data_IF_889767984680
#
_entry.id   IF_889767984680
#
_cell.length_a   1.000
_cell.length_b   1.000
_cell.length_c   1.000
_cell.angle_alpha   90.00
_cell.angle_beta   90.00
_cell.angle_gamma   90.00
#
_symmetry.space_group_name_H-M   'P 1'
#
loop_
_entity.id
_entity.type
_entity.pdbx_description
1 polymer ?
#
# COMPACT_ATOMS: atom_id res chain seq x y z
N UNK A 1 -8.57 -28.92 -14.20
CA UNK A 1 -7.35 -27.89 -14.18
C UNK A 1 -8.35 -26.25 -13.33
N UNK A 2 -8.38 -26.57 -12.18
CA UNK A 2 -8.94 -25.21 -11.46
C UNK A 2 -7.64 -24.14 -10.73
N UNK A 3 -7.42 -22.87 -11.69
CA UNK A 3 -6.69 -21.63 -11.56
C UNK A 3 -6.66 -21.24 -9.98
N UNK A 4 -6.23 -21.91 -8.91
CA UNK A 4 -6.01 -21.56 -7.76
C UNK A 4 -5.47 -19.77 -7.85
N UNK A 5 -6.86 -18.95 -8.03
CA UNK A 5 -6.30 -17.85 -7.76
C UNK A 5 -6.06 -17.44 -5.97
N UNK A 6 -5.18 -17.43 -5.25
CA UNK A 6 -4.68 -17.31 -4.41
C UNK A 6 -5.99 -16.15 -3.45
N UNK A 7 -6.66 -16.52 -2.77
CA UNK A 7 -7.93 -15.40 -2.33
C UNK A 7 -6.96 -14.96 -1.05
N UNK A 8 -6.37 -13.97 -1.27
CA UNK A 8 -5.64 -13.22 -0.49
C UNK A 8 -6.82 -12.59 0.46
N UNK A 9 -7.16 -12.64 1.81
CA UNK A 9 -8.15 -11.70 2.41
C UNK A 9 -6.94 -10.71 2.96
N UNK A 10 -7.92 -9.61 2.50
CA UNK A 10 -7.29 -8.27 2.56
C UNK A 10 -8.59 -7.62 4.02
N UNK A 11 -7.97 -7.46 5.08
CA UNK A 11 -8.79 -7.14 6.45
C UNK A 11 -9.56 -5.59 6.04
N UNK A 12 -10.94 -5.15 6.60
CA UNK A 12 -11.94 -4.65 6.17
C UNK A 12 -11.43 -2.89 6.35
N UNK A 13 -10.46 -3.33 8.02
CA UNK A 13 -9.92 -2.01 8.13
C UNK A 13 -8.77 -1.45 7.34
N UNK A 14 -8.02 -2.08 6.59
CA UNK A 14 -7.09 -1.91 5.79
C UNK A 14 -8.08 -1.42 4.40
N UNK A 15 -8.84 -1.57 3.67
CA UNK A 15 -10.01 -0.87 2.92
C UNK A 15 -10.48 0.26 3.35
N UNK A 16 -11.08 0.30 4.36
CA UNK A 16 -11.48 1.29 5.18
C UNK A 16 -10.42 2.82 5.04
N UNK A 17 -9.50 2.40 6.01
CA UNK A 17 -8.00 3.33 5.99
C UNK A 17 -7.70 4.01 4.21
N UNK A 18 -7.85 2.75 3.79
CA UNK A 18 -7.28 3.15 2.58
C UNK A 18 -8.46 3.83 1.46
N UNK A 19 -9.12 3.78 1.64
CA UNK A 19 -10.69 4.50 1.14
C UNK A 19 -10.62 6.07 1.44
N UNK A 20 -10.44 6.36 2.78
CA UNK A 20 -9.85 7.49 3.60
C UNK A 20 -8.91 8.23 3.27
N UNK A 21 -7.70 7.94 2.85
CA UNK A 21 -6.47 8.33 1.93
C UNK A 21 -6.63 8.27 0.60
N UNK A 22 -7.52 7.74 -0.39
CA UNK A 22 -8.39 8.60 -1.23
C UNK A 22 -9.01 9.63 -1.04
N UNK A 23 -10.05 9.27 -0.14
CA UNK A 23 -10.62 10.64 -0.19
C UNK A 23 -9.89 12.24 0.63
N UNK A 24 -8.85 11.42 1.36
CA UNK A 24 -8.37 13.06 2.18
C UNK A 24 -7.35 13.75 1.13
N UNK A 25 -6.89 13.09 0.14
CA UNK A 25 -5.90 13.98 -1.10
C UNK A 25 -4.47 14.24 -0.19
N UNK A 26 -4.07 13.90 0.77
CA UNK A 26 -3.47 14.39 1.93
C UNK A 26 -1.98 13.08 2.16
N UNK A 27 -0.78 13.72 1.80
CA UNK A 27 0.44 12.93 2.01
C UNK A 27 0.42 11.96 2.88
N UNK A 28 0.09 10.72 2.55
CA UNK A 28 0.12 9.67 4.18
C UNK A 28 0.89 8.20 3.38
N UNK A 29 1.17 7.36 4.42
CA UNK A 29 1.56 6.04 4.13
C UNK A 29 0.75 5.18 4.91
N UNK A 30 0.36 3.73 4.42
CA UNK A 30 -0.06 2.79 5.61
C UNK A 30 1.00 1.64 5.08
N UNK A 31 1.04 0.52 6.15
CA UNK A 31 1.77 -0.28 6.42
C UNK A 31 0.53 -1.29 6.95
N UNK A 32 0.29 -2.32 5.89
CA UNK A 32 -0.18 -3.20 6.39
C UNK A 32 0.51 -4.90 5.89
N UNK A 33 0.17 -5.84 6.85
CA UNK A 33 0.58 -6.94 7.19
C UNK A 33 -1.02 -7.58 6.34
N UNK A 34 -0.72 -8.19 5.19
CA UNK A 34 -1.25 -9.52 4.43
C UNK A 34 -0.87 -10.78 4.78
N UNK A 35 -2.00 -11.98 5.87
CA UNK A 35 -1.71 -13.16 6.14
C UNK A 35 -2.63 -13.76 5.01
N UNK A 36 -1.92 -14.85 4.70
CA UNK A 36 -2.17 -15.89 3.81
C UNK A 36 -2.40 -16.99 4.51
N UNK A 37 -3.69 -17.08 5.63
CA UNK A 37 -3.89 -18.47 6.27
C UNK A 37 -3.85 -20.12 5.74
N UNK A 38 -3.64 -20.07 4.27
CA UNK A 38 -3.80 -21.47 3.66
C UNK A 38 -2.48 -21.89 3.58
N UNK A 39 -1.34 -20.95 3.45
CA UNK A 39 0.18 -20.91 2.91
C UNK A 39 0.92 -20.57 3.78
N UNK A 40 0.47 -20.41 5.39
CA UNK A 40 1.22 -19.50 6.61
C UNK A 40 2.53 -18.74 6.32
N UNK A 41 1.89 -18.08 5.25
CA UNK A 41 2.85 -16.62 4.58
C UNK A 41 1.82 -15.18 5.09
N UNK A 42 3.06 -14.59 5.52
CA UNK A 42 2.72 -13.21 5.84
C UNK A 42 3.58 -12.25 5.36
N UNK A 43 3.57 -11.56 4.23
CA UNK A 43 3.54 -10.42 3.65
C UNK A 43 2.97 -8.67 4.26
N UNK A 44 4.32 -7.91 4.10
CA UNK A 44 4.18 -6.55 4.53
C UNK A 44 4.24 -6.00 3.75
N UNK A 45 2.69 -4.95 3.32
CA UNK A 45 2.72 -3.77 2.11
C UNK A 45 3.17 -2.44 2.74
N UNK A 46 3.53 -1.89 2.47
CA UNK A 46 3.94 -0.33 2.39
C UNK A 46 3.48 0.34 1.17
N UNK A 47 2.05 1.02 1.17
CA UNK A 47 1.72 2.56 0.38
C UNK A 47 1.87 3.50 0.50
N UNK A 48 2.14 4.47 -0.35
CA UNK A 48 2.56 5.44 0.06
C UNK A 48 2.02 5.93 -1.40
N UNK A 49 1.24 7.02 -0.68
CA UNK A 49 0.65 8.48 -1.82
C UNK A 49 1.27 9.33 -0.70
N UNK A 50 1.36 10.22 -2.94
CA UNK A 50 1.79 11.62 -2.71
C UNK A 50 1.12 11.79 -4.49
N UNK A 51 0.22 12.86 -3.57
CA UNK A 51 -0.86 13.39 -5.05
C UNK A 51 0.38 14.12 -5.72
N UNK A 52 -0.11 14.51 -7.05
CA UNK A 52 0.34 14.82 -7.91
C UNK A 52 0.33 16.53 -8.18
N UNK A 53 -0.58 16.78 -7.80
CA UNK A 53 -1.00 17.93 -7.16
C UNK A 53 0.12 18.92 -6.27
N UNK A 54 0.39 17.85 -5.22
CA UNK A 54 0.66 18.69 -4.41
C UNK A 54 2.13 19.69 -4.77
N UNK A 55 2.01 20.59 -4.21
CA UNK A 55 3.99 21.51 -4.23
C UNK A 55 4.94 20.42 -3.96
N UNK A 56 5.80 21.26 -4.63
CA UNK A 56 7.16 20.18 -5.59
C UNK A 56 7.87 19.87 -3.50
N UNK A 57 8.30 21.05 -3.17
CA UNK A 57 8.59 20.79 -1.39
C UNK A 57 7.57 20.02 -0.43
N UNK A 58 7.16 19.75 -0.58
CA UNK A 58 5.57 19.10 -0.04
C UNK A 58 6.31 17.58 -0.18
N UNK A 59 5.89 17.28 -1.68
CA UNK A 59 6.71 15.85 -2.05
C UNK A 59 8.15 15.62 -2.08
N UNK A 60 8.99 16.47 -2.02
CA UNK A 60 10.23 16.32 -1.69
C UNK A 60 10.31 15.77 -0.32
N UNK A 61 9.39 16.68 1.04
CA UNK A 61 10.04 16.77 2.42
C UNK A 61 9.02 15.05 2.33
N UNK A 62 8.05 14.53 1.83
CA UNK A 62 7.30 13.76 2.27
C UNK A 62 8.22 12.21 1.44
N UNK A 63 9.30 12.48 0.78
CA UNK A 63 9.93 11.36 0.05
C UNK A 63 10.61 11.04 1.14
N UNK A 64 11.63 11.96 1.51
CA UNK A 64 12.23 11.96 2.51
C UNK A 64 12.02 11.19 4.05
N UNK A 65 10.76 11.71 4.22
CA UNK A 65 10.53 10.92 5.73
C UNK A 65 9.89 9.34 5.17
N UNK A 66 9.17 9.32 4.36
CA UNK A 66 9.03 7.92 3.79
C UNK A 66 10.25 6.96 3.58
N UNK A 67 11.41 7.29 3.09
CA UNK A 67 12.68 6.37 2.76
C UNK A 67 13.19 6.51 4.01
N UNK A 68 13.20 7.37 5.49
CA UNK A 68 13.47 7.00 6.80
C UNK A 68 12.49 6.17 7.42
N UNK A 69 11.29 6.10 7.23
CA UNK A 69 10.52 5.40 7.76
C UNK A 69 10.94 3.76 7.15
N UNK A 70 10.73 3.91 5.74
CA UNK A 70 10.63 2.93 4.90
C UNK A 70 11.93 1.62 5.68
N UNK A 71 13.42 2.50 6.21
CA UNK A 71 14.43 1.80 6.76
C UNK A 71 14.09 1.29 8.29
N UNK A 72 13.28 1.72 9.16
CA UNK A 72 12.97 1.14 9.81
C UNK A 72 11.92 0.33 9.82
N UNK A 73 11.21 -0.06 8.99
CA UNK A 73 10.09 -1.52 8.47
C UNK A 73 11.41 -2.12 7.83
N UNK A 74 11.62 -3.44 9.12
CA UNK A 74 12.12 -5.11 8.35
C UNK A 74 11.36 -5.80 7.23
N UNK A 75 11.43 -6.05 6.26
CA UNK A 75 10.83 -7.13 5.64
C UNK A 75 9.67 -6.57 4.53
N UNK A 76 9.71 -5.48 4.32
CA UNK A 76 8.77 -5.11 3.16
C UNK A 76 8.93 -5.81 2.11
N UNK A 77 7.89 -6.30 1.85
CA UNK A 77 7.76 -7.21 0.66
C UNK A 77 6.99 -6.66 -0.62
N UNK A 78 6.12 -5.87 -0.35
CA UNK A 78 5.54 -5.10 -1.56
C UNK A 78 5.30 -3.94 -1.35
N UNK A 79 6.45 -2.59 -1.66
CA UNK A 79 5.87 -0.85 -2.18
C UNK A 79 5.32 -0.57 -3.07
N UNK A 80 4.02 0.00 -3.00
CA UNK A 80 3.38 0.89 -3.72
C UNK A 80 3.45 2.25 -3.74
N UNK A 81 4.04 2.72 -4.72
CA UNK A 81 3.51 4.19 -4.88
C UNK A 81 2.00 4.22 -5.54
N UNK A 82 1.60 5.75 -5.47
CA UNK A 82 0.55 5.70 -5.82
C UNK A 82 0.39 7.51 -5.76
N UNK A 83 0.27 8.20 -6.94
CA UNK A 83 -0.41 9.39 -7.19
C UNK A 83 -1.75 9.56 -7.71
N UNK A 84 -2.24 8.71 -8.26
CA UNK A 84 -3.67 9.32 -9.10
C UNK A 84 -4.43 8.19 -8.11
N UNK A 85 -6.13 8.21 -7.50
CA UNK A 85 -6.68 7.59 -6.56
C UNK A 85 -7.11 6.31 -7.43
N UNK A 86 -6.95 6.26 -9.34
CA UNK A 86 -7.05 5.15 -10.13
C UNK A 86 -5.64 4.26 -9.66
N UNK A 87 -4.53 4.83 -9.33
CA UNK A 87 -3.30 3.48 -9.01
C UNK A 87 -3.48 3.46 -7.38
N UNK A 88 -4.41 3.29 -7.00
CA UNK A 88 -4.88 2.80 -5.57
C UNK A 88 -5.79 1.97 -5.66
N UNK A 89 -5.99 1.04 -6.82
CA UNK A 89 -6.91 -0.23 -6.96
C UNK A 89 -6.67 -1.20 -6.38
N UNK A 90 -7.63 -1.93 -5.36
CA UNK A 90 -7.75 -3.24 -4.86
C UNK A 90 -7.53 -4.13 -5.63
N UNK A 91 -7.26 -4.35 -6.73
CA UNK A 91 -6.94 -5.19 -8.04
C UNK A 91 -5.58 -4.78 -8.37
N UNK A 92 -4.77 -3.82 -8.08
CA UNK A 92 -3.11 -3.09 -7.70
C UNK A 92 -3.00 -3.64 -6.98
N UNK A 93 -2.95 -4.15 -6.14
CA UNK A 93 -2.68 -4.52 -4.74
C UNK A 93 -2.71 -5.98 -4.80
N UNK A 94 -3.88 -6.78 -5.25
CA UNK A 94 -3.64 -7.82 -5.59
C UNK A 94 -2.67 -8.49 -6.55
N UNK A 95 -2.66 -7.86 -7.57
CA UNK A 95 -1.56 -8.03 -8.96
C UNK A 95 -0.38 -8.30 -7.99
N UNK A 96 0.35 -7.23 -7.56
CA UNK A 96 1.05 -7.62 -6.94
C UNK A 96 2.06 -8.53 -5.92
N UNK A 97 0.66 -8.60 -5.40
CA UNK A 97 0.94 -9.90 -4.32
C UNK A 97 0.57 -11.80 -4.59
N UNK A 98 1.10 -11.54 -5.70
CA UNK A 98 0.73 -13.30 -6.49
C UNK A 98 2.46 -13.40 -7.42
#
# INVERSE_FOLDING_TARGET
MANAASGMAVHDDCKLRFLELKAKRTHRFIVFKIEEKQKQKSRIFFIAWSPDTSRVRSKMIYASSKDRFKRELDGIQVELQATDPTEMGLDVIKSRAN
#
